data_IF_178505084519
#
_entry.id   IF_178505084519
#
_cell.length_a   1.000
_cell.length_b   1.000
_cell.length_c   1.000
_cell.angle_alpha   90.00
_cell.angle_beta   90.00
_cell.angle_gamma   90.00
#
_symmetry.space_group_name_H-M   'P 1'
#
loop_
_entity.id
_entity.type
_entity.pdbx_description
1 polymer ?
#
# COMPACT_ATOMS: atom_id res chain seq x y z
N UNK A 1 -1.42 2.54 10.89
CA UNK A 1 -1.34 3.04 9.79
C UNK A 1 -2.61 3.87 8.93
N UNK A 2 -3.88 2.74 8.85
CA UNK A 2 -4.62 2.84 8.29
C UNK A 2 -5.61 4.27 9.28
N UNK A 3 -5.83 4.11 10.45
CA UNK A 3 -6.13 5.24 11.47
C UNK A 3 -5.36 6.19 11.21
N UNK A 4 -4.24 6.19 11.35
CA UNK A 4 -3.37 6.80 11.50
C UNK A 4 -3.25 8.09 9.99
N UNK A 5 -2.89 7.43 8.93
CA UNK A 5 -2.71 7.88 7.83
C UNK A 5 -3.85 8.63 6.89
N UNK A 6 -5.35 7.55 7.14
CA UNK A 6 -6.33 7.89 6.27
C UNK A 6 -7.41 8.14 7.19
N UNK A 7 -7.62 8.00 8.49
CA UNK A 7 -8.96 8.48 9.61
C UNK A 7 -8.26 9.81 10.16
N UNK A 8 -7.12 9.81 11.14
CA UNK A 8 -6.66 10.96 11.75
C UNK A 8 -7.33 12.64 11.26
N UNK A 9 -7.21 13.64 12.23
CA UNK A 9 -7.51 14.93 11.58
C UNK A 9 -6.92 15.16 10.42
N UNK A 10 -5.71 14.71 10.07
CA UNK A 10 -4.32 15.53 9.51
C UNK A 10 -4.57 13.92 7.99
N UNK A 11 -5.41 12.93 8.24
CA UNK A 11 -4.98 12.23 7.26
C UNK A 11 -5.95 12.57 6.10
N UNK A 12 -6.17 11.37 5.33
CA UNK A 12 -6.67 11.66 3.66
C UNK A 12 -8.16 12.07 4.34
N UNK A 13 -9.00 12.90 5.20
CA UNK A 13 -9.96 13.23 5.13
C UNK A 13 -11.54 12.23 4.60
N UNK A 14 -11.15 10.55 4.75
CA UNK A 14 -11.78 10.23 3.90
C UNK A 14 -13.07 9.30 4.74
N UNK A 15 -13.29 9.85 5.74
CA UNK A 15 -14.27 10.09 6.58
C UNK A 15 -14.73 11.50 7.54
N UNK A 16 -14.38 12.24 6.25
CA UNK A 16 -14.77 13.72 7.05
C UNK A 16 -16.04 14.23 6.39
N UNK A 17 -16.45 14.15 5.16
CA UNK A 17 -17.76 14.61 3.94
C UNK A 17 -18.17 13.52 3.78
N UNK A 18 -19.49 14.15 3.48
CA UNK A 18 -20.49 12.72 2.84
C UNK A 18 -20.29 12.00 1.46
N UNK A 19 -19.68 13.25 0.45
CA UNK A 19 -19.20 12.64 -0.81
C UNK A 19 -17.79 12.07 -0.75
N UNK A 20 -17.08 11.47 0.24
CA UNK A 20 -15.75 10.77 0.92
C UNK A 20 -16.32 9.63 1.07
N UNK A 21 -17.46 9.45 2.64
CA UNK A 21 -17.70 8.19 2.88
C UNK A 21 -18.84 7.86 2.00
N UNK A 22 -19.18 8.03 1.07
CA UNK A 22 -19.87 7.37 0.42
C UNK A 22 -19.32 6.52 -0.28
N UNK A 23 -17.64 7.00 -0.91
CA UNK A 23 -17.17 6.20 -1.92
C UNK A 23 -16.90 4.49 -0.88
N UNK A 24 -16.35 4.78 0.63
CA UNK A 24 -15.97 3.59 1.42
C UNK A 24 -17.16 3.17 1.65
N UNK A 25 -18.18 3.63 2.34
CA UNK A 25 -19.41 2.73 2.02
C UNK A 25 -20.18 1.92 0.85
N UNK A 26 -20.09 2.22 -0.10
CA UNK A 26 -19.82 1.85 -1.28
C UNK A 26 -19.21 0.14 -1.61
N UNK A 27 -18.13 0.15 -0.64
CA UNK A 27 -17.25 -1.23 -0.26
C UNK A 27 -18.15 -1.75 0.76
N UNK A 28 -19.09 -1.30 1.37
CA UNK A 28 -19.47 -2.68 2.54
C UNK A 28 -20.78 -3.62 1.48
N UNK A 29 -21.12 -4.30 1.32
CA UNK A 29 -21.82 -5.15 0.65
C UNK A 29 -23.24 -4.88 1.24
N UNK A 30 -22.93 -4.87 3.01
CA UNK A 30 -24.52 -4.75 3.20
C UNK A 30 -25.48 -3.93 3.22
N UNK A 31 -26.66 -3.58 2.77
CA UNK A 31 -26.95 -2.34 2.02
C UNK A 31 -27.81 -1.70 3.07
N UNK A 32 -28.76 -2.46 4.57
CA UNK A 32 -28.84 -2.01 5.26
C UNK A 32 -27.59 -1.22 6.35
N UNK A 33 -26.56 -1.50 6.61
CA UNK A 33 -25.42 -1.25 7.09
C UNK A 33 -25.02 -0.01 6.26
N UNK A 34 -25.18 0.38 4.98
CA UNK A 34 -24.85 1.45 4.58
C UNK A 34 -25.79 2.49 4.79
N UNK A 35 -27.09 2.32 4.31
CA UNK A 35 -27.99 2.77 4.91
C UNK A 35 -28.47 3.73 6.05
N UNK A 36 -28.12 3.07 7.33
CA UNK A 36 -28.39 3.12 8.82
C UNK A 36 -26.88 4.29 8.42
N UNK A 37 -25.79 4.16 8.36
CA UNK A 37 -24.05 4.89 8.72
C UNK A 37 -24.21 6.28 7.82
N UNK A 38 -25.23 6.32 6.61
CA UNK A 38 -25.39 7.17 5.88
C UNK A 38 -26.28 8.01 6.46
N UNK A 39 -27.53 7.44 7.05
CA UNK A 39 -28.56 8.59 8.10
C UNK A 39 -28.38 9.15 9.30
N UNK A 40 -27.04 8.18 9.82
CA UNK A 40 -26.50 8.51 11.15
C UNK A 40 -25.59 9.79 10.90
N UNK A 41 -24.68 9.51 9.96
CA UNK A 41 -23.51 10.34 9.88
C UNK A 41 -23.77 11.69 9.20
N UNK A 42 -25.13 11.20 8.02
CA UNK A 42 -25.56 13.08 7.47
C UNK A 42 -26.45 13.43 8.39
N UNK A 43 -26.96 13.30 9.42
CA UNK A 43 -27.45 13.92 10.24
C UNK A 43 -27.54 14.95 10.84
N UNK A 44 -27.56 16.52 11.11
CA UNK A 44 -27.28 17.79 11.75
C UNK A 44 -26.42 17.74 12.59
N UNK A 45 -26.91 17.05 13.46
CA UNK A 45 -26.14 16.77 14.79
C UNK A 45 -25.23 15.82 15.39
N UNK A 46 -25.03 15.34 14.12
CA UNK A 46 -23.85 14.37 13.92
C UNK A 46 -22.39 15.05 14.32
N UNK A 47 -21.53 15.03 15.71
CA UNK A 47 -20.38 15.12 15.56
C UNK A 47 -19.24 13.76 15.91
N UNK A 48 -19.49 12.78 15.34
CA UNK A 48 -18.10 11.69 15.47
C UNK A 48 -17.34 12.20 14.39
N UNK A 49 -16.35 11.64 14.93
CA UNK A 49 -15.06 12.35 14.17
C UNK A 49 -14.95 10.92 12.96
N UNK A 50 -13.60 11.12 12.26
CA UNK A 50 -13.38 9.80 11.35
C UNK A 50 -13.06 8.59 12.52
N UNK A 51 -12.35 8.45 12.72
CA UNK A 51 -11.69 7.26 13.79
C UNK A 51 -13.28 6.94 14.81
N UNK A 52 -13.73 7.62 15.06
CA UNK A 52 -15.17 7.32 15.58
C UNK A 52 -16.37 6.77 14.46
N UNK A 53 -16.44 7.54 13.36
CA UNK A 53 -17.41 6.63 12.04
C UNK A 53 -16.68 5.44 11.60
N UNK A 54 -15.28 5.28 11.89
CA UNK A 54 -15.07 4.21 11.32
C UNK A 54 -15.20 2.69 12.25
N UNK A 55 -15.12 3.11 13.82
CA UNK A 55 -15.52 2.54 14.89
C UNK A 55 -17.26 2.08 14.85
N UNK A 56 -17.77 2.84 14.45
CA UNK A 56 -19.21 2.50 14.37
C UNK A 56 -19.22 1.50 13.43
N UNK A 57 -18.70 1.89 12.08
CA UNK A 57 -18.70 0.48 11.02
C UNK A 57 -18.16 -0.59 11.27
N UNK A 58 -17.79 -0.73 11.87
CA UNK A 58 -17.09 -1.75 12.49
C UNK A 58 -17.81 -2.74 13.24
N UNK A 59 -18.06 -1.97 14.42
CA UNK A 59 -19.21 -2.42 15.46
C UNK A 59 -20.50 -3.07 14.59
N UNK A 60 -21.05 -2.25 13.76
CA UNK A 60 -21.81 -2.85 12.67
C UNK A 60 -21.65 -3.80 11.97
N UNK A 61 -20.40 -4.33 11.30
CA UNK A 61 -20.64 -4.98 10.52
C UNK A 61 -20.08 -6.19 11.42
N UNK A 62 -19.06 -6.17 12.26
CA UNK A 62 -19.31 -7.09 13.62
C UNK A 62 -20.25 -7.89 14.01
N UNK A 63 -21.36 -7.15 14.46
CA UNK A 63 -22.92 -7.57 15.04
C UNK A 63 -23.65 -8.49 14.07
N UNK A 64 -23.83 -7.61 12.42
CA UNK A 64 -23.94 -8.17 11.66
C UNK A 64 -23.50 -9.82 11.03
N UNK A 65 -21.88 -9.69 11.11
CA UNK A 65 -21.50 -10.87 10.73
C UNK A 65 -21.65 -12.45 12.16
N UNK A 66 -21.79 -11.71 13.44
CA UNK A 66 -22.08 -12.61 14.49
C UNK A 66 -23.33 -12.74 14.51
N UNK A 67 -24.82 -12.12 14.07
CA UNK A 67 -25.81 -12.62 13.93
C UNK A 67 -26.42 -14.07 12.94
N UNK A 68 -24.91 -13.32 11.81
CA UNK A 68 -25.29 -14.47 10.35
C UNK A 68 -24.99 -15.81 11.11
N UNK A 69 -24.29 -15.74 11.83
CA UNK A 69 -23.23 -16.90 12.11
C UNK A 69 -23.64 -17.75 13.40
N UNK A 70 -24.97 -17.06 14.27
CA UNK A 70 -26.11 -17.79 15.42
C UNK A 70 -27.06 -18.27 14.36
N UNK A 71 -27.23 -17.15 13.51
CA UNK A 71 -28.50 -17.94 12.65
C UNK A 71 -28.06 -19.02 11.79
N UNK A 72 -27.17 -18.99 11.44
CA UNK A 72 -26.46 -20.68 10.53
C UNK A 72 -26.37 -21.48 11.74
N UNK A 73 -25.92 -21.64 13.09
CA UNK A 73 -26.04 -22.58 13.88
C UNK A 73 -27.01 -23.14 14.40
N UNK A 74 -28.43 -21.99 14.78
CA UNK A 74 -29.50 -22.07 15.03
C UNK A 74 -30.91 -22.84 14.11
N UNK A 75 -29.83 -23.50 13.21
CA UNK A 75 -31.50 -23.79 12.00
C UNK A 75 -32.64 -23.81 11.59
N UNK A 76 -32.59 -22.20 11.98
CA UNK A 76 -33.84 -21.49 11.90
C UNK A 76 -34.60 -21.64 10.38
N UNK A 77 -34.05 -22.18 9.57
CA UNK A 77 -34.55 -22.49 7.75
C UNK A 77 -36.08 -22.92 7.80
N UNK A 78 -37.29 -22.64 8.77
CA UNK A 78 -38.62 -22.87 8.26
C UNK A 78 -38.69 -22.78 6.73
N UNK A 79 -38.00 -22.89 6.09
CA UNK A 79 -38.73 -22.21 4.84
C UNK A 79 -37.61 -22.18 3.67
N UNK A 80 -37.47 -23.58 3.32
CA UNK A 80 -36.87 -24.00 2.08
C UNK A 80 -36.27 -22.89 0.72
N UNK A 81 -35.89 -22.10 1.19
CA UNK A 81 -35.10 -20.74 0.31
C UNK A 81 -35.13 -21.01 -1.42
N UNK A 82 -35.52 -21.11 -2.37
CA UNK A 82 -34.73 -21.36 -3.76
C UNK A 82 -33.30 -21.53 -4.03
N UNK A 83 -32.68 -22.36 -4.62
CA UNK A 83 -31.67 -23.10 -4.55
C UNK A 83 -30.59 -22.10 -4.45
N UNK A 84 -30.83 -21.02 -5.44
CA UNK A 84 -29.93 -20.01 -6.03
C UNK A 84 -30.00 -18.74 -5.06
N UNK A 85 -31.11 -18.50 -4.23
CA UNK A 85 -31.30 -17.43 -3.15
C UNK A 85 -30.43 -17.30 -2.22
N UNK A 86 -29.97 -19.09 -1.76
CA UNK A 86 -28.96 -19.14 -0.91
C UNK A 86 -27.79 -19.56 -0.39
N UNK A 87 -27.34 -19.72 -2.16
CA UNK A 87 -25.97 -19.39 -2.84
C UNK A 87 -25.43 -17.87 -2.26
N UNK A 88 -26.38 -17.46 -2.94
CA UNK A 88 -26.01 -15.50 -2.98
C UNK A 88 -26.11 -14.87 -1.55
N UNK A 89 -26.98 -15.62 -0.53
CA UNK A 89 -27.11 -14.62 0.76
C UNK A 89 -25.43 -15.66 1.22
N UNK A 90 -25.25 -16.68 1.37
CA UNK A 90 -23.56 -17.20 1.77
C UNK A 90 -22.61 -16.82 1.16
N UNK A 91 -22.39 -15.84 -0.14
CA UNK A 91 -21.58 -15.00 -1.09
C UNK A 91 -21.57 -13.51 -0.33
N UNK A 92 -22.75 -13.22 0.09
CA UNK A 92 -22.69 -12.05 0.63
C UNK A 92 -22.25 -11.66 1.89
N UNK A 93 -22.64 -12.49 2.45
CA UNK A 93 -22.07 -13.27 4.03
C UNK A 93 -20.67 -13.44 4.53
N UNK A 94 -19.79 -14.21 3.31
CA UNK A 94 -18.85 -14.14 3.02
C UNK A 94 -18.00 -12.65 2.87
N UNK A 95 -18.88 -12.00 1.80
CA UNK A 95 -17.74 -10.59 1.65
C UNK A 95 -18.00 -9.74 2.75
N UNK A 96 -18.88 -10.32 3.49
CA UNK A 96 -19.25 -9.14 4.86
C UNK A 96 -18.12 -9.84 5.32
N UNK A 97 -17.62 -10.53 6.09
CA UNK A 97 -16.89 -11.31 6.81
C UNK A 97 -15.47 -10.26 6.44
N UNK A 98 -14.93 -9.88 5.48
CA UNK A 98 -14.03 -9.65 4.84
C UNK A 98 -13.74 -8.44 4.58
N UNK A 99 -14.88 -7.30 3.95
CA UNK A 99 -15.38 -6.06 3.47
C UNK A 99 -13.74 -5.35 4.44
N UNK A 100 -13.89 -5.10 5.64
CA UNK A 100 -13.22 -4.32 6.49
C UNK A 100 -11.66 -4.49 6.35
N UNK A 101 -11.28 -5.49 5.54
CA UNK A 101 -9.84 -5.82 5.39
C UNK A 101 -9.61 -5.40 4.11
N UNK A 102 -10.81 -5.67 2.97
CA UNK A 102 -10.66 -5.19 2.05
C UNK A 102 -10.94 -3.86 1.82
N UNK A 103 -11.75 -3.08 2.78
CA UNK A 103 -11.24 -1.61 2.50
C UNK A 103 -9.68 -1.05 3.04
N UNK A 104 -9.35 -1.40 3.76
CA UNK A 104 -7.93 -1.16 3.97
C UNK A 104 -7.06 -1.31 3.49
N UNK A 105 -7.26 -2.92 2.35
CA UNK A 105 -6.00 -2.70 1.22
C UNK A 105 -6.46 -1.82 0.25
N UNK A 106 -7.83 -2.03 -0.14
CA UNK A 106 -7.97 -0.69 -1.23
C UNK A 106 -7.64 0.99 -0.97
N UNK A 107 -7.39 1.33 0.18
CA UNK A 107 -6.78 2.47 0.56
C UNK A 107 -5.04 2.24 0.79
N UNK A 108 -4.61 1.29 1.10
CA UNK A 108 -3.18 1.17 1.64
C UNK A 108 -2.22 0.75 1.10
N UNK A 109 -2.69 -0.53 0.04
CA UNK A 109 -2.08 -1.78 -0.55
C UNK A 109 -1.59 -0.94 -1.80
N UNK A 110 -0.10 -1.04 -2.25
CA UNK A 110 0.12 -0.85 -3.28
C UNK A 110 -0.30 -1.19 -4.83
N UNK A 111 -0.47 -0.09 -5.62
CA UNK A 111 -1.18 0.06 -6.68
C UNK A 111 0.15 -0.43 -7.79
N UNK A 112 0.42 -1.70 -7.47
CA UNK A 112 1.25 -1.84 -8.63
C UNK A 112 1.35 -2.04 -10.29
N UNK A 113 2.22 -1.07 -11.09
CA UNK A 113 1.96 -1.22 -13.05
C UNK A 113 2.67 -2.56 -12.60
N UNK A 114 1.64 -3.70 -13.42
CA UNK A 114 1.70 -4.56 -13.54
C UNK A 114 2.49 -4.98 -14.79
N UNK A 115 2.24 -4.01 -16.04
CA UNK A 115 3.39 -4.03 -17.13
C UNK A 115 4.85 -3.91 -16.95
N UNK A 116 5.29 -2.83 -16.06
CA UNK A 116 6.37 -2.76 -16.06
C UNK A 116 7.48 -4.07 -15.70
N UNK A 117 6.78 -5.07 -14.83
CA UNK A 117 7.27 -6.43 -14.45
C UNK A 117 7.07 -7.30 -15.55
N UNK A 118 6.20 -7.65 -16.25
CA UNK A 118 5.35 -8.95 -17.36
C UNK A 118 6.88 -9.43 -17.98
N UNK A 119 7.26 -8.42 -18.90
CA UNK A 119 7.85 -8.51 -19.76
C UNK A 119 9.67 -8.10 -19.71
N UNK A 120 10.63 -8.79 -19.89
CA UNK A 120 12.15 -8.90 -19.75
C UNK A 120 12.56 -7.76 -20.66
N UNK A 121 11.90 -7.14 -21.29
CA UNK A 121 12.57 -6.05 -22.52
C UNK A 121 11.70 -4.80 -21.79
N UNK A 122 11.00 -4.60 -20.60
CA UNK A 122 10.84 -3.46 -20.34
C UNK A 122 11.83 -2.47 -20.31
N UNK A 123 11.86 -1.04 -20.44
CA UNK A 123 12.53 -0.09 -20.06
C UNK A 123 12.33 1.02 -19.31
N UNK A 124 13.17 0.68 -18.04
CA UNK A 124 12.74 1.66 -16.71
C UNK A 124 14.04 2.72 -17.21
N UNK A 125 13.21 3.69 -16.08
CA UNK A 125 14.55 4.98 -15.88
C UNK A 125 15.52 5.02 -15.19
N UNK A 126 16.61 4.30 -15.44
CA UNK A 126 18.07 4.86 -15.19
C UNK A 126 18.02 5.74 -13.62
N UNK A 127 18.90 5.08 -12.91
CA UNK A 127 19.32 5.84 -11.41
C UNK A 127 19.89 6.69 -11.52
N UNK A 128 19.95 8.55 -11.20
CA UNK A 128 20.89 9.17 -11.20
C UNK A 128 20.42 9.93 -12.55
N UNK A 129 19.19 9.66 -13.57
CA UNK A 129 18.42 10.55 -14.17
C UNK A 129 17.88 11.99 -13.85
N UNK A 130 18.36 12.74 -14.72
CA UNK A 130 17.11 14.06 -14.34
C UNK A 130 15.75 13.68 -14.59
N UNK A 131 14.61 14.19 -13.86
CA UNK A 131 13.23 14.10 -14.37
C UNK A 131 13.63 15.35 -15.02
N UNK A 132 12.83 15.41 -16.49
CA UNK A 132 12.71 16.75 -17.38
C UNK A 132 11.74 17.56 -16.72
N UNK A 133 10.87 17.71 -16.22
CA UNK A 133 9.57 18.47 -15.34
C UNK A 133 10.30 18.97 -14.22
N UNK A 134 10.80 18.38 -13.63
CA UNK A 134 11.19 19.02 -12.51
C UNK A 134 12.57 18.84 -11.78
N UNK A 135 13.84 18.91 -12.79
CA UNK A 135 14.86 19.29 -12.68
C UNK A 135 15.59 18.02 -11.38
N UNK A 136 14.55 17.08 -10.63
CA UNK A 136 15.53 16.31 -9.12
C UNK A 136 15.54 15.47 -10.14
N UNK A 137 16.63 14.83 -9.31
CA UNK A 137 17.62 13.56 -9.69
C UNK A 137 16.75 12.69 -8.79
N UNK A 138 16.82 11.41 -9.37
CA UNK A 138 16.21 10.08 -9.40
C UNK A 138 17.26 9.26 -8.75
N UNK A 139 17.08 9.91 -6.85
CA UNK A 139 18.09 9.15 -6.13
C UNK A 139 17.81 7.60 -5.42
N UNK A 140 18.48 7.01 -5.33
CA UNK A 140 18.51 5.80 -4.53
C UNK A 140 17.41 6.14 -3.29
N UNK A 141 16.77 5.13 -2.74
CA UNK A 141 16.16 5.37 -1.25
C UNK A 141 16.46 4.52 -0.40
N UNK A 142 17.09 5.29 0.75
CA UNK A 142 17.74 4.17 2.15
C UNK A 142 15.85 3.73 2.62
N UNK A 143 15.73 2.20 2.47
CA UNK A 143 14.70 1.64 3.13
C UNK A 143 14.53 1.59 4.63
N UNK A 144 16.02 1.86 5.33
CA UNK A 144 15.79 1.87 7.23
C UNK A 144 15.27 3.26 7.68
N UNK A 145 15.58 4.20 6.51
CA UNK A 145 14.88 5.64 6.75
C UNK A 145 14.24 6.20 5.83
N UNK A 146 13.09 5.41 5.25
CA UNK A 146 12.18 5.41 4.47
C UNK A 146 11.37 6.66 4.79
N UNK A 147 10.97 6.64 5.85
CA UNK A 147 9.77 7.77 6.83
C UNK A 147 10.30 8.68 6.51
N UNK A 148 11.67 9.24 6.97
CA UNK A 148 11.98 10.36 6.90
C UNK A 148 12.19 11.16 5.18
N UNK A 149 12.27 10.22 3.85
CA UNK A 149 12.37 10.45 2.85
C UNK A 149 11.21 11.26 2.35
N UNK A 150 12.00 13.05 2.11
CA UNK A 150 11.27 13.84 1.79
C UNK A 150 11.43 13.98 0.31
N UNK A 151 10.16 13.61 -1.11
CA UNK A 151 10.52 13.99 -2.24
C UNK A 151 10.47 15.41 -2.95
N UNK A 152 10.18 16.53 -1.93
CA UNK A 152 10.71 17.49 -2.23
C UNK A 152 11.75 18.22 -1.99
N UNK A 153 13.11 17.57 -1.34
CA UNK A 153 14.40 17.82 -1.17
C UNK A 153 15.26 17.01 -1.70
N UNK A 154 15.12 16.15 -2.53
CA UNK A 154 15.84 15.43 -3.46
C UNK A 154 16.54 16.67 -4.44
N UNK A 155 18.29 16.66 -4.56
CA UNK A 155 18.89 17.52 -5.52
C UNK A 155 18.50 17.70 -6.69
N UNK A 156 18.32 18.79 -7.04
CA UNK A 156 17.89 19.51 -8.62
C UNK A 156 19.49 19.49 -9.57
N UNK A 157 18.63 19.49 -10.38
CA UNK A 157 19.94 19.64 -11.62
C UNK A 157 20.68 21.53 -11.65
N UNK A 158 19.72 22.19 -11.50
CA UNK A 158 19.66 23.78 -11.19
C UNK A 158 20.95 23.81 -9.89
N UNK A 159 20.03 23.55 -8.52
CA UNK A 159 21.07 23.37 -7.40
C UNK A 159 22.55 22.62 -7.39
N UNK A 160 22.57 21.76 -7.56
CA UNK A 160 24.13 21.02 -8.72
C UNK A 160 24.63 21.86 -9.35
N UNK A 161 24.22 22.60 -10.11
CA UNK A 161 25.28 23.02 -11.32
C UNK A 161 25.65 24.76 -10.00
N UNK A 162 24.80 25.19 -9.25
CA UNK A 162 25.53 26.58 -8.59
C UNK A 162 26.02 25.54 -7.45
N UNK A 163 25.77 24.61 -6.64
CA UNK A 163 26.78 23.98 -5.75
C UNK A 163 28.43 23.56 -6.32
N UNK A 164 28.51 22.94 -7.49
CA UNK A 164 29.89 23.33 -8.64
C UNK A 164 30.16 24.43 -8.21
N UNK A 165 29.91 25.45 -9.06
CA UNK A 165 30.50 26.72 -9.38
C UNK A 165 31.31 27.67 -8.09
N UNK A 166 30.07 27.53 -7.33
CA UNK A 166 30.80 27.89 -5.79
C UNK A 166 31.96 27.34 -5.30
N UNK A 167 32.28 26.52 -6.17
CA UNK A 167 34.26 25.78 -5.40
C UNK A 167 34.20 24.98 -4.41
N UNK A 168 33.43 24.53 -4.15
CA UNK A 168 32.43 23.49 -2.92
C UNK A 168 33.21 22.13 -3.65
N UNK A 169 33.99 21.37 -2.71
CA UNK A 169 34.39 19.78 -3.34
C UNK A 169 33.49 18.78 -3.27
N UNK A 170 32.18 19.44 -2.76
CA UNK A 170 31.45 18.65 -2.09
C UNK A 170 29.90 18.86 -2.31
N UNK A 171 29.19 18.24 -3.38
CA UNK A 171 27.33 18.49 -3.47
C UNK A 171 26.43 17.85 -2.48
N UNK A 172 25.12 18.26 -3.03
CA UNK A 172 24.46 17.96 -1.99
C UNK A 172 23.54 16.12 -2.34
N UNK A 173 24.36 15.88 -3.66
CA UNK A 173 24.29 14.67 -4.59
C UNK A 173 25.12 13.58 -3.67
N UNK A 174 26.75 14.16 -3.14
CA UNK A 174 27.64 12.83 -2.60
C UNK A 174 26.81 12.02 -1.45
N UNK A 175 26.02 12.25 -0.61
CA UNK A 175 25.16 10.85 -0.14
C UNK A 175 24.68 10.52 -0.64
N UNK A 176 24.12 10.63 -1.69
CA UNK A 176 23.19 9.59 -2.19
C UNK A 176 23.92 8.75 -3.19
N UNK A 177 25.28 9.07 -3.71
CA UNK A 177 25.97 8.22 -4.20
C UNK A 177 27.39 7.38 -3.19
N UNK A 178 27.16 7.64 -2.15
CA UNK A 178 28.10 6.96 -1.17
C UNK A 178 26.76 5.59 -0.81
N UNK A 179 25.88 6.34 -0.47
CA UNK A 179 24.73 5.42 0.19
C UNK A 179 25.01 4.33 -1.08
N UNK A 180 24.48 4.53 -2.58
CA UNK A 180 24.16 3.19 -3.75
C UNK A 180 25.57 2.91 -3.60
N UNK A 181 26.78 3.21 -3.25
CA UNK A 181 28.35 2.51 -3.44
C UNK A 181 28.29 1.21 -2.34
N UNK A 182 27.64 2.01 -0.74
CA UNK A 182 28.12 0.97 -0.11
C UNK A 182 27.19 0.01 0.20
N UNK A 183 26.09 0.86 0.02
CA UNK A 183 24.28 -0.19 0.91
C UNK A 183 24.18 -1.39 -0.49
N UNK A 184 24.46 -1.11 -2.10
CA UNK A 184 23.63 -1.60 -3.38
C UNK A 184 25.37 -2.09 -3.78
N UNK A 185 26.16 -1.14 -4.42
CA UNK A 185 27.11 -1.77 -5.43
C UNK A 185 28.11 -2.88 -4.83
N UNK A 186 28.99 -2.60 -3.63
CA UNK A 186 29.43 -3.55 -2.92
C UNK A 186 29.23 -4.89 -2.55
N UNK A 187 27.79 -4.49 -2.06
CA UNK A 187 26.98 -5.80 -1.88
C UNK A 187 27.12 -6.80 -2.50
N UNK A 188 26.33 -6.16 -3.29
CA UNK A 188 26.15 -6.53 -5.27
C UNK A 188 27.50 -6.97 -5.60
N UNK A 189 28.50 -6.50 -5.63
CA UNK A 189 29.38 -7.32 -6.10
C UNK A 189 30.24 -8.41 -5.21
N UNK A 190 30.20 -8.47 -4.24
CA UNK A 190 30.23 -9.51 -3.28
C UNK A 190 29.51 -10.82 -3.36
N UNK A 191 27.78 -10.50 -3.45
CA UNK A 191 27.42 -11.53 -3.87
C UNK A 191 27.49 -12.25 -5.12
N UNK A 192 27.58 -11.75 -6.15
CA UNK A 192 27.95 -11.74 -7.46
C UNK A 192 29.63 -12.68 -7.77
N UNK A 193 30.74 -12.49 -6.57
CA UNK A 193 31.98 -13.25 -6.47
C UNK A 193 31.46 -14.66 -5.95
N UNK A 194 30.93 -14.34 -5.12
CA UNK A 194 30.61 -15.76 -3.94
C UNK A 194 29.62 -16.37 -5.41
N UNK A 195 28.90 -16.32 -5.96
CA UNK A 195 28.07 -16.92 -6.58
C UNK A 195 28.94 -17.45 -8.19
N UNK A 196 29.79 -16.22 -8.11
CA UNK A 196 30.79 -17.30 -9.08
C UNK A 196 32.05 -18.38 -9.09
N UNK A 197 31.88 -18.08 -7.62
CA UNK A 197 32.47 -19.52 -6.87
C UNK A 197 31.94 -20.73 -6.24
N UNK A 198 30.77 -20.16 -6.05
CA UNK A 198 30.68 -21.53 -5.74
C UNK A 198 29.55 -22.38 -7.03
N UNK A 199 29.35 -21.97 -8.13
CA UNK A 199 29.41 -21.99 -9.49
C UNK A 199 30.45 -23.18 -9.38
N UNK A 200 32.27 -22.84 -9.40
CA UNK A 200 33.17 -23.12 -9.89
C UNK A 200 33.56 -24.11 -8.85
N UNK A 201 33.44 -24.25 -7.74
CA UNK A 201 33.26 -24.99 -7.09
C UNK A 201 32.46 -26.14 -7.03
N UNK A 202 30.87 -26.35 -7.35
CA UNK A 202 30.25 -27.09 -8.02
C UNK A 202 30.61 -28.12 -9.32
N UNK A 203 31.30 -27.36 -10.44
CA UNK A 203 31.66 -27.91 -12.06
C UNK A 203 32.51 -28.77 -11.11
N UNK A 204 33.30 -28.41 -10.44
CA UNK A 204 35.16 -29.12 -10.20
C UNK A 204 34.89 -30.44 -8.93
N UNK A 205 33.60 -30.22 -8.11
CA UNK A 205 32.77 -31.56 -7.29
C UNK A 205 32.34 -32.50 -8.45
N UNK A 206 31.94 -31.80 -9.87
CA UNK A 206 30.94 -33.00 -10.83
C UNK A 206 32.05 -33.51 -11.95
N UNK A 207 33.06 -32.86 -12.17
CA UNK A 207 34.02 -33.23 -13.09
C UNK A 207 35.22 -34.00 -12.53
N UNK A 208 35.42 -33.77 -10.99
CA UNK A 208 36.65 -34.66 -10.54
C UNK A 208 37.95 -34.40 -10.56
N UNK A 209 37.94 -32.70 -11.03
CA UNK A 209 38.95 -31.87 -11.18
C UNK A 209 39.47 -30.97 -10.04
N UNK A 210 40.11 -31.91 -8.90
CA UNK A 210 40.06 -30.83 -7.96
C UNK A 210 41.53 -30.58 -7.66
#
# INVERSE_FOLDING_TARGET
MFEDMILSDKGQGVLCDERQWAKLLAMVPDEDIRANMTRRWGATNCNTGPSEKWRELRDAVDKQVHKNANSARSGSSLKRSAPNGDANKRFAAAELRTCLQEIVLAYLYPRLDANVSKQRNHLLKSPFAVHPKTGRVCVPIDVDSMETFDPFKVPTLGQLHEELDSDSSTTSMNKYVAFFESSFLKPLAVAAKRKERDARESDAAMTGDW
#
